data_IF_873387660588
#
_entry.id   IF_873387660588
#
_cell.length_a   1.000
_cell.length_b   1.000
_cell.length_c   1.000
_cell.angle_alpha   90.00
_cell.angle_beta   90.00
_cell.angle_gamma   90.00
#
_symmetry.space_group_name_H-M   'P 1'
#
loop_
_entity.id
_entity.type
_entity.pdbx_description
1 polymer ?
#
# COMPACT_ATOMS: atom_id res chain seq x y z
N UNK A 1 26.61 -11.54 -17.40
CA UNK A 1 24.80 -11.52 -17.92
C UNK A 1 24.43 -11.21 -16.18
N UNK A 2 24.82 -10.59 -15.42
CA UNK A 2 24.78 -9.60 -14.53
C UNK A 2 24.15 -8.07 -14.33
N UNK A 3 25.42 -7.83 -15.56
CA UNK A 3 25.30 -6.41 -15.57
C UNK A 3 24.39 -6.05 -16.86
N UNK A 4 24.44 -6.73 -17.85
CA UNK A 4 22.82 -6.02 -18.40
C UNK A 4 21.57 -6.31 -18.13
N UNK A 5 21.31 -7.11 -16.97
CA UNK A 5 19.78 -7.22 -16.31
C UNK A 5 19.99 -5.99 -15.48
N UNK A 6 21.09 -5.58 -14.85
CA UNK A 6 20.96 -4.29 -14.16
C UNK A 6 20.77 -3.12 -14.87
N UNK A 7 21.20 -3.22 -15.76
CA UNK A 7 21.31 -1.62 -16.63
C UNK A 7 19.92 -1.67 -17.33
N UNK A 8 19.21 -2.77 -17.94
CA UNK A 8 18.40 -2.79 -18.22
C UNK A 8 16.81 -2.42 -17.15
N UNK A 9 17.18 -3.19 -15.88
CA UNK A 9 16.19 -2.88 -14.99
C UNK A 9 16.42 -1.50 -13.98
N UNK A 10 17.62 -0.84 -14.38
CA UNK A 10 17.78 0.40 -14.01
C UNK A 10 16.88 1.64 -15.08
N UNK A 11 17.26 1.07 -16.49
CA UNK A 11 16.75 1.87 -17.63
C UNK A 11 15.06 1.48 -17.70
N UNK A 12 14.53 0.30 -16.86
CA UNK A 12 13.05 0.35 -17.21
C UNK A 12 12.37 1.42 -15.72
N UNK A 13 13.43 0.96 -15.02
CA UNK A 13 13.27 1.84 -13.19
C UNK A 13 12.98 3.29 -13.76
N UNK A 14 13.65 3.67 -14.86
CA UNK A 14 13.51 5.74 -14.92
C UNK A 14 12.82 5.38 -16.31
N UNK A 15 13.02 5.32 -17.44
CA UNK A 15 12.35 5.20 -18.84
C UNK A 15 10.64 4.63 -18.42
N UNK A 16 10.31 3.99 -17.44
CA UNK A 16 8.48 4.04 -17.49
C UNK A 16 8.47 4.49 -16.67
N UNK A 17 8.79 5.13 -15.64
CA UNK A 17 8.10 6.49 -14.59
C UNK A 17 8.07 7.98 -15.58
N UNK A 18 9.28 7.96 -16.80
CA UNK A 18 9.44 9.28 -17.13
C UNK A 18 8.42 9.10 -18.54
N UNK A 19 8.23 8.24 -19.30
CA UNK A 19 6.80 8.05 -19.87
C UNK A 19 5.59 8.04 -19.43
N UNK A 20 5.51 7.49 -18.20
CA UNK A 20 4.35 7.65 -17.48
C UNK A 20 4.24 9.25 -17.19
N UNK A 21 4.80 9.68 -16.24
CA UNK A 21 4.93 11.55 -16.17
C UNK A 21 4.46 12.14 -17.75
N UNK A 22 5.02 11.79 -19.11
CA UNK A 22 5.20 11.81 -20.14
C UNK A 22 3.39 11.55 -20.90
N UNK A 23 3.24 10.46 -20.72
CA UNK A 23 1.72 10.52 -20.94
C UNK A 23 0.56 11.26 -20.45
N UNK A 24 0.68 11.27 -18.85
CA UNK A 24 -0.04 12.11 -18.26
C UNK A 24 -0.25 13.69 -18.48
N UNK A 25 1.11 14.26 -18.34
CA UNK A 25 0.86 15.58 -19.09
C UNK A 25 0.75 15.44 -20.50
N UNK A 26 0.55 14.89 -21.32
CA UNK A 26 -0.14 14.72 -22.48
C UNK A 26 -1.92 14.72 -22.21
N UNK A 27 -2.26 13.69 -22.00
CA UNK A 27 -3.92 13.55 -21.33
C UNK A 27 -4.07 14.82 -20.86
N UNK A 28 -3.29 15.58 -19.63
CA UNK A 28 -3.79 16.85 -19.00
C UNK A 28 -3.84 18.17 -20.10
N UNK A 29 -3.15 17.84 -20.93
CA UNK A 29 -3.46 19.28 -21.88
C UNK A 29 -3.93 19.02 -23.28
N UNK A 30 -4.47 17.61 -23.36
CA UNK A 30 -5.83 17.78 -24.43
C UNK A 30 -7.25 17.03 -23.72
N UNK A 31 -7.16 17.34 -22.79
CA UNK A 31 -9.18 17.31 -22.00
C UNK A 31 -10.08 18.74 -22.11
N UNK A 32 -9.56 19.59 -22.99
CA UNK A 32 -10.14 20.50 -23.17
C UNK A 32 -11.64 20.43 -24.01
N UNK A 33 -12.35 21.06 -23.30
CA UNK A 33 -13.17 22.24 -23.15
C UNK A 33 -14.52 21.97 -22.07
N UNK A 34 -14.54 22.77 -21.33
CA UNK A 34 -16.40 23.23 -20.68
C UNK A 34 -15.96 24.50 -19.38
N UNK A 35 -15.71 23.31 -18.15
CA UNK A 35 -16.16 24.09 -16.98
C UNK A 35 -14.53 25.30 -16.17
N UNK A 36 -15.42 26.31 -15.84
CA UNK A 36 -15.13 27.47 -15.28
C UNK A 36 -13.70 27.26 -15.14
N UNK A 37 -12.56 28.58 -14.74
CA UNK A 37 -10.92 28.25 -15.03
C UNK A 37 -10.91 27.84 -13.89
N UNK A 38 -11.02 28.02 -12.38
CA UNK A 38 -10.25 28.05 -11.29
C UNK A 38 -10.53 26.30 -10.92
N UNK A 39 -11.62 25.81 -10.88
CA UNK A 39 -11.81 24.74 -10.67
C UNK A 39 -11.12 23.71 -11.72
N UNK A 40 -10.93 23.68 -12.74
CA UNK A 40 -9.66 22.74 -14.11
C UNK A 40 -8.77 22.92 -13.26
N UNK A 41 -7.68 24.34 -13.15
CA UNK A 41 -6.76 24.43 -12.51
C UNK A 41 -6.08 23.90 -11.08
N UNK A 42 -7.45 23.07 -10.24
CA UNK A 42 -7.37 22.64 -9.08
C UNK A 42 -7.02 20.79 -9.57
N UNK A 43 -7.98 20.79 -10.13
CA UNK A 43 -8.26 19.64 -10.77
C UNK A 43 -6.74 19.08 -11.63
N UNK A 44 -6.15 20.13 -12.03
CA UNK A 44 -5.07 19.45 -13.09
C UNK A 44 -3.41 19.54 -11.99
N UNK A 45 -3.67 20.48 -11.16
CA UNK A 45 -2.53 20.54 -9.85
C UNK A 45 -2.73 19.29 -8.98
N UNK A 46 -3.65 19.02 -8.84
CA UNK A 46 -4.36 17.23 -8.06
C UNK A 46 -3.73 16.06 -9.35
N UNK A 47 -3.95 16.41 -10.66
CA UNK A 47 -3.99 15.37 -11.57
C UNK A 47 -2.22 15.43 -11.25
N UNK A 48 -1.48 16.39 -11.51
CA UNK A 48 0.25 16.56 -11.36
C UNK A 48 0.78 16.15 -10.45
N UNK A 49 0.11 16.30 -9.16
CA UNK A 49 0.54 15.50 -8.07
C UNK A 49 0.55 14.02 -7.75
N UNK A 50 -0.77 13.71 -8.57
CA UNK A 50 -1.13 12.58 -7.81
C UNK A 50 0.03 11.43 -9.22
N UNK A 51 0.31 12.14 -10.20
CA UNK A 51 1.35 11.45 -11.06
C UNK A 51 2.73 11.19 -9.98
N UNK A 52 2.94 12.54 -9.95
CA UNK A 52 4.47 12.83 -9.54
C UNK A 52 4.47 11.55 -8.53
N UNK A 53 3.38 12.06 -7.61
CA UNK A 53 3.88 10.77 -6.08
C UNK A 53 3.54 9.17 -6.50
N UNK A 54 2.59 8.92 -7.61
CA UNK A 54 2.89 7.56 -8.46
C UNK A 54 4.12 6.90 -9.06
N UNK A 55 4.58 7.97 -9.81
CA UNK A 55 5.60 8.21 -10.27
C UNK A 55 7.11 7.86 -9.61
N UNK A 56 7.06 8.52 -8.06
CA UNK A 56 8.05 8.11 -7.40
C UNK A 56 7.98 6.92 -6.54
N UNK A 57 6.61 6.42 -6.27
CA UNK A 57 6.30 5.54 -5.59
C UNK A 57 7.09 4.27 -6.59
N UNK A 58 6.63 4.27 -8.05
CA UNK A 58 6.57 3.46 -9.16
C UNK A 58 8.58 3.04 -8.97
N UNK A 59 9.41 4.17 -9.17
CA UNK A 59 10.72 4.56 -8.84
C UNK A 59 11.40 3.78 -7.89
N UNK A 60 10.70 3.90 -6.70
CA UNK A 60 10.95 3.50 -5.33
C UNK A 60 10.87 1.82 -5.32
N UNK A 61 9.42 1.42 -6.21
CA UNK A 61 9.10 0.02 -5.99
C UNK A 61 10.52 -0.98 -6.87
N UNK A 62 10.71 -0.31 -8.12
CA UNK A 62 12.10 -0.58 -9.31
C UNK A 62 13.34 -1.10 -8.37
N UNK A 63 13.64 0.58 -8.21
CA UNK A 63 14.74 0.67 -7.16
C UNK A 63 15.14 -0.53 -5.68
N UNK A 64 13.81 -0.94 -5.54
CA UNK A 64 14.18 -1.97 -3.92
C UNK A 64 14.17 -3.17 -4.39
N UNK A 65 13.50 -3.51 -5.33
CA UNK A 65 13.24 -4.80 -5.68
C UNK A 65 14.00 -4.91 -6.93
N UNK A 66 14.79 -4.37 -7.43
CA UNK A 66 16.26 -4.63 -7.94
C UNK A 66 17.31 -5.14 -7.36
N UNK A 67 17.30 -4.91 -5.94
CA UNK A 67 18.47 -4.81 -5.09
C UNK A 67 18.60 -6.49 -4.76
N UNK A 68 19.99 -7.07 -4.52
CA UNK A 68 20.23 -8.51 -4.17
C UNK A 68 19.72 -8.70 -3.16
N UNK A 69 18.79 -10.01 -2.91
CA UNK A 69 18.23 -10.62 -1.60
C UNK A 69 19.54 -10.83 -0.79
N UNK A 70 20.59 -10.77 -1.26
CA UNK A 70 21.54 -11.29 -0.11
C UNK A 70 21.84 -9.83 1.37
N UNK A 71 21.20 -9.16 0.87
CA UNK A 71 20.87 -7.79 1.44
C UNK A 71 22.49 -6.71 1.79
N UNK A 72 22.68 -6.20 2.75
CA UNK A 72 23.66 -5.19 3.01
C UNK A 72 24.04 -5.68 4.55
N UNK A 73 24.97 -5.81 4.75
CA UNK A 73 25.67 -6.17 5.80
C UNK A 73 24.64 -6.02 7.47
N UNK A 74 24.24 -4.86 7.19
CA UNK A 74 23.23 -4.48 8.70
C UNK A 74 21.93 -5.07 8.47
N UNK A 75 21.47 -5.63 7.67
CA UNK A 75 20.42 -6.09 7.53
C UNK A 75 19.97 -7.34 7.96
N UNK A 76 18.94 -7.86 9.69
CA UNK A 76 19.35 -8.54 10.22
C UNK A 76 18.90 -10.25 9.36
N UNK A 77 18.57 -10.35 7.73
CA UNK A 77 18.51 -11.35 6.90
C UNK A 77 18.62 -11.03 5.93
N UNK A 78 18.57 -12.02 4.60
CA UNK A 78 18.59 -11.62 3.60
C UNK A 78 16.80 -11.86 3.35
N UNK A 79 16.83 -10.56 2.15
CA UNK A 79 15.66 -10.62 2.13
C UNK A 79 15.05 -9.20 2.38
N UNK A 80 15.44 -8.73 3.77
CA UNK A 80 14.88 -7.85 4.72
C UNK A 80 14.53 -6.53 4.02
N UNK A 81 14.92 -5.62 3.05
CA UNK A 81 15.06 -4.71 2.53
C UNK A 81 13.63 -5.33 1.36
N UNK A 82 13.40 -6.40 0.71
CA UNK A 82 12.12 -6.86 -0.29
C UNK A 82 11.13 -6.63 0.73
N UNK A 83 11.09 -7.03 2.22
CA UNK A 83 10.06 -7.36 2.64
C UNK A 83 9.76 -5.91 3.09
N UNK A 84 10.13 -4.82 3.67
CA UNK A 84 10.48 -3.50 4.00
C UNK A 84 9.79 -2.69 2.76
N UNK A 85 9.78 -2.97 1.61
CA UNK A 85 9.84 -2.38 0.28
C UNK A 85 8.23 -1.51 0.25
N UNK A 86 7.27 -2.34 0.39
CA UNK A 86 5.74 -1.95 -0.08
C UNK A 86 5.75 -0.32 1.52
N UNK A 87 6.17 -0.85 2.72
CA UNK A 87 6.22 0.55 3.61
C UNK A 87 6.90 1.63 3.41
N UNK A 88 7.95 1.06 2.26
CA UNK A 88 9.10 2.54 1.77
C UNK A 88 7.85 3.08 0.43
N UNK A 89 7.54 2.91 0.07
CA UNK A 89 6.91 2.95 -1.61
C UNK A 89 5.37 3.44 -0.67
N UNK A 90 5.13 3.42 -0.15
CA UNK A 90 3.85 3.95 0.90
C UNK A 90 4.36 5.24 1.68
N UNK A 91 5.55 5.08 1.90
CA UNK A 91 6.11 6.25 2.72
C UNK A 91 6.05 7.42 1.74
N UNK A 92 6.92 7.14 0.63
CA UNK A 92 7.57 7.88 -0.52
C UNK A 92 5.84 8.61 -1.11
N UNK A 93 5.14 7.47 -1.34
CA UNK A 93 3.93 8.36 -2.25
C UNK A 93 2.76 9.20 -1.19
N UNK A 94 3.06 9.11 0.19
CA UNK A 94 2.28 9.98 1.15
C UNK A 94 3.38 11.18 1.46
N UNK A 95 4.58 11.12 1.35
CA UNK A 95 5.41 12.26 1.42
C UNK A 95 5.49 13.32 0.68
N UNK A 96 5.26 13.00 -1.04
CA UNK A 96 4.96 13.44 -2.39
C UNK A 96 3.59 13.86 -2.45
N UNK A 97 2.84 12.82 -1.96
CA UNK A 97 0.92 13.90 -1.61
C UNK A 97 1.26 15.02 -0.63
N UNK A 98 1.57 14.73 0.88
CA UNK A 98 1.99 15.96 1.69
C UNK A 98 2.35 16.71 0.90
N UNK A 99 3.30 16.24 0.31
CA UNK A 99 4.14 18.19 0.21
C UNK A 99 3.34 18.86 -1.19
N UNK A 100 2.60 18.07 -2.00
CA UNK A 100 1.55 18.39 -3.51
C UNK A 100 0.68 19.29 -2.49
N UNK A 101 0.12 18.77 -1.28
CA UNK A 101 -1.13 19.33 -0.75
C UNK A 101 -0.50 20.68 0.03
N UNK A 102 0.84 20.90 0.46
CA UNK A 102 1.23 22.39 1.08
C UNK A 102 1.25 23.14 -0.60
N UNK A 103 1.66 22.41 -1.52
CA UNK A 103 1.98 23.89 -2.50
C UNK A 103 0.75 24.53 -3.46
N UNK A 104 -0.37 24.10 -2.61
CA UNK A 104 -1.82 24.63 -3.21
C UNK A 104 -1.69 26.41 -3.43
N UNK A 105 -2.03 27.34 -4.00
CA UNK A 105 -2.31 28.41 -4.68
C UNK A 105 -2.88 28.94 -2.55
N UNK A 106 -1.88 30.36 -1.82
CA UNK A 106 -2.39 30.70 -0.63
C UNK A 106 -3.54 31.52 -1.34
N UNK A 107 -4.45 31.21 -0.30
CA UNK A 107 -5.76 32.74 -0.96
C UNK A 107 -5.04 33.86 -0.40
N UNK A 108 -5.90 34.56 -1.79
CA UNK A 108 -5.11 36.18 -1.69
C UNK A 108 -6.59 36.73 -2.08
N UNK A 109 -6.76 37.60 -1.25
CA UNK A 109 -8.68 37.94 -1.24
C UNK A 109 -8.73 39.01 -0.37
N UNK A 110 -9.52 39.70 -0.87
CA UNK A 110 -10.05 41.02 0.99
C UNK A 110 -11.06 40.25 1.48
N UNK A 111 -11.82 39.63 1.06
CA UNK A 111 -13.08 38.78 1.95
C UNK A 111 -12.72 37.37 2.44
N UNK A 112 -12.93 37.53 3.63
CA UNK A 112 -12.20 35.73 4.44
C UNK A 112 -13.99 35.25 4.82
N UNK A 113 -13.94 34.42 3.52
CA UNK A 113 -15.42 33.62 4.44
C UNK A 113 -14.66 31.85 5.11
N UNK A 114 -15.41 31.75 5.91
CA UNK A 114 -15.02 30.52 6.73
C UNK A 114 -16.22 29.47 6.49
N UNK A 115 -16.59 28.54 5.62
CA UNK A 115 -17.50 27.64 5.67
C UNK A 115 -17.74 26.93 6.94
N UNK A 116 -18.24 26.70 7.90
CA UNK A 116 -18.79 26.39 9.14
C UNK A 116 -18.88 24.52 9.20
N UNK A 117 -18.41 23.92 7.67
CA UNK A 117 -18.54 22.19 7.81
C UNK A 117 -17.32 21.67 8.82
N UNK A 118 -17.65 21.04 10.03
CA UNK A 118 -16.56 20.39 10.33
C UNK A 118 -16.10 18.96 9.19
N UNK A 119 -15.03 18.71 8.63
CA UNK A 119 -14.39 18.00 7.90
C UNK A 119 -13.28 17.38 8.94
N UNK A 120 -13.47 15.60 8.73
CA UNK A 120 -12.87 14.79 9.79
C UNK A 120 -12.20 13.48 9.19
N UNK A 121 -10.98 13.19 9.62
CA UNK A 121 -10.59 12.25 8.26
C UNK A 121 -11.55 11.06 8.40
N UNK A 122 -12.22 11.21 9.25
CA UNK A 122 -12.97 9.73 8.82
C UNK A 122 -13.82 9.94 8.04
N UNK A 123 -14.68 11.62 7.84
CA UNK A 123 -15.57 11.94 7.17
C UNK A 123 -15.35 11.65 5.47
N UNK A 124 -13.36 11.85 5.73
CA UNK A 124 -13.42 11.56 4.16
C UNK A 124 -12.90 10.55 4.13
N UNK A 125 -12.16 9.69 4.90
CA UNK A 125 -11.61 8.38 4.41
C UNK A 125 -12.61 7.32 4.37
N UNK A 126 -14.14 7.38 5.22
CA UNK A 126 -15.06 6.71 5.04
C UNK A 126 -14.81 4.77 5.30
N UNK A 127 -15.12 4.52 4.23
CA UNK A 127 -15.15 2.84 4.78
C UNK A 127 -13.54 2.57 3.69
N UNK A 128 -12.92 3.42 2.93
CA UNK A 128 -11.09 3.08 2.68
C UNK A 128 -10.48 3.03 3.98
N UNK A 129 -10.47 3.91 4.37
CA UNK A 129 -9.90 4.07 5.90
C UNK A 129 -10.37 3.06 7.25
N UNK A 130 -10.97 2.20 6.98
CA UNK A 130 -11.06 1.01 7.75
C UNK A 130 -10.70 -0.05 7.24
N UNK A 131 -10.92 0.13 5.83
CA UNK A 131 -10.09 -1.40 4.85
C UNK A 131 -8.71 -1.48 5.16
N UNK A 132 -7.78 -0.67 5.22
CA UNK A 132 -6.65 0.19 5.06
C UNK A 132 -6.07 -0.23 6.49
N UNK A 133 -6.94 0.18 7.62
CA UNK A 133 -6.45 0.50 9.05
C UNK A 133 -6.96 -1.42 9.42
N UNK A 134 -8.02 -2.28 8.89
CA UNK A 134 -7.92 -3.10 9.03
C UNK A 134 -7.06 -4.70 8.26
N UNK A 135 -6.47 -4.05 7.17
CA UNK A 135 -5.47 -4.66 6.45
C UNK A 135 -3.87 -4.43 7.39
N UNK A 136 -4.01 -3.11 7.80
CA UNK A 136 -2.60 -3.42 8.64
C UNK A 136 -2.78 -3.65 10.28
N UNK A 137 -3.91 -3.83 10.47
CA UNK A 137 -4.14 -4.85 11.83
C UNK A 137 -4.16 -6.27 11.41
N UNK A 138 -4.52 -6.70 10.06
CA UNK A 138 -4.47 -7.63 9.67
C UNK A 138 -2.83 -8.41 9.85
N UNK A 139 -1.61 -7.72 8.88
CA UNK A 139 -0.83 -8.03 8.79
C UNK A 139 0.34 -7.84 10.11
N UNK A 140 -0.56 -7.11 11.14
CA UNK A 140 0.41 -7.29 12.22
C UNK A 140 0.21 -8.01 13.34
N UNK A 141 -1.15 -8.45 13.25
CA UNK A 141 -1.21 -10.15 14.08
C UNK A 141 -0.55 -10.86 13.08
N UNK A 142 -0.41 -10.70 11.75
CA UNK A 142 0.17 -11.62 10.98
C UNK A 142 1.76 -12.16 11.38
N UNK A 143 2.45 -11.06 11.47
CA UNK A 143 3.90 -10.64 11.54
C UNK A 143 3.52 -10.88 13.25
N UNK A 144 3.29 -10.86 14.09
CA UNK A 144 3.00 -11.62 15.22
C UNK A 144 3.33 -12.70 15.36
N UNK A 145 2.07 -13.62 14.98
CA UNK A 145 1.85 -15.08 14.59
C UNK A 145 2.92 -15.39 14.09
N UNK A 146 3.56 -15.53 13.40
CA UNK A 146 4.60 -15.75 12.49
C UNK A 146 6.31 -15.36 13.61
N UNK A 147 6.52 -14.63 13.90
CA UNK A 147 7.25 -13.69 15.04
C UNK A 147 6.99 -15.30 16.23
N UNK A 148 6.36 -15.36 16.68
CA UNK A 148 5.84 -16.45 17.74
C UNK A 148 6.11 -18.06 17.24
N UNK A 149 5.76 -18.33 16.02
CA UNK A 149 5.83 -19.80 15.34
C UNK A 149 6.90 -20.07 14.83
N UNK A 150 8.30 -18.88 14.96
CA UNK A 150 8.99 -19.05 13.73
C UNK A 150 9.92 -19.93 14.95
N UNK A 151 11.14 -20.99 14.12
CA UNK A 151 11.92 -21.58 14.60
C UNK A 151 12.96 -19.93 15.86
N UNK A 152 14.15 -21.05 16.41
CA UNK A 152 14.94 -19.71 17.14
C UNK A 152 16.16 -18.83 15.80
N UNK A 153 15.77 -19.45 14.62
CA UNK A 153 16.45 -18.53 13.86
C UNK A 153 15.41 -17.73 13.51
N UNK A 154 14.37 -17.81 13.64
CA UNK A 154 13.79 -16.73 13.51
C UNK A 154 13.25 -16.76 11.72
N UNK A 155 13.53 -17.68 10.84
CA UNK A 155 13.23 -17.83 9.57
C UNK A 155 12.84 -18.48 9.01
N UNK A 156 12.72 -20.25 9.92
CA UNK A 156 11.95 -21.05 9.28
C UNK A 156 10.89 -21.56 10.14
N UNK A 157 9.71 -22.54 9.39
CA UNK A 157 8.93 -22.87 10.58
C UNK A 157 8.99 -24.08 11.41
N UNK A 158 9.18 -24.70 12.53
CA UNK A 158 9.89 -25.46 13.25
C UNK A 158 9.11 -26.86 12.65
N UNK A 159 9.51 -27.81 12.11
CA UNK A 159 8.76 -28.95 11.82
C UNK A 159 8.89 -30.16 13.58
N UNK A 160 8.05 -30.48 14.08
CA UNK A 160 8.33 -31.01 15.50
C UNK A 160 8.86 -32.60 14.85
N UNK A 161 9.68 -33.20 16.09
CA UNK A 161 10.41 -34.26 16.19
C UNK A 161 9.41 -35.32 15.51
N UNK A 162 10.35 -35.69 14.34
CA UNK A 162 9.37 -37.33 13.57
C UNK A 162 10.26 -38.61 14.28
N UNK A 163 9.95 -39.65 14.67
CA UNK A 163 10.67 -40.86 14.55
C UNK A 163 10.73 -41.18 13.86
N UNK A 164 12.23 -42.13 13.12
CA UNK A 164 12.65 -42.38 12.27
C UNK A 164 12.40 -44.21 12.14
N UNK A 165 12.77 -45.38 11.61
CA UNK A 165 12.35 -46.52 11.50
C UNK A 165 13.29 -47.16 12.73
N UNK A 166 14.89 -46.42 12.64
CA UNK A 166 15.63 -46.93 13.08
C UNK A 166 15.97 -46.24 14.89
N UNK A 167 14.72 -45.91 15.15
CA UNK A 167 14.49 -45.55 16.64
C UNK A 167 15.03 -43.99 16.93
N UNK A 168 15.79 -43.17 15.68
CA UNK A 168 16.31 -41.86 15.64
C UNK A 168 14.88 -40.60 15.91
N UNK A 169 15.53 -39.61 16.24
CA UNK A 169 14.40 -38.20 15.87
C UNK A 169 14.70 -37.44 15.39
N UNK A 170 14.41 -37.01 13.83
CA UNK A 170 14.66 -36.18 13.18
C UNK A 170 13.98 -34.76 13.72
N UNK A 171 14.48 -33.56 13.75
CA UNK A 171 14.08 -32.13 13.58
C UNK A 171 14.50 -31.92 12.38
N UNK A 172 13.22 -31.28 12.09
CA UNK A 172 13.22 -30.36 10.05
C UNK A 172 12.65 -28.59 10.52
N UNK A 173 13.13 -28.01 9.68
CA UNK A 173 12.32 -26.71 9.20
C UNK A 173 12.52 -26.02 7.86
N UNK A 174 11.20 -25.59 7.93
CA UNK A 174 10.90 -25.06 6.18
C UNK A 174 10.78 -23.33 6.25
N UNK A 175 11.29 -22.77 5.55
CA UNK A 175 11.56 -21.66 4.83
C UNK A 175 11.76 -21.37 3.50
N UNK A 176 12.11 -19.84 3.07
CA UNK A 176 11.74 -19.31 4.11
C UNK A 176 10.21 -18.85 4.81
N UNK A 177 10.09 -18.03 5.95
CA UNK A 177 9.40 -17.48 7.18
C UNK A 177 9.66 -16.23 7.65
N UNK A 178 8.39 -15.49 7.90
CA UNK A 178 8.66 -14.32 8.25
C UNK A 178 8.44 -14.15 9.61
N UNK A 179 9.16 -14.67 10.38
CA UNK A 179 9.49 -14.42 11.82
C UNK A 179 10.38 -13.12 12.34
N UNK A 180 10.81 -12.81 13.18
CA UNK A 180 10.95 -11.63 13.78
C UNK A 180 12.13 -10.94 13.17
N UNK A 181 13.30 -11.70 12.38
CA UNK A 181 13.95 -11.02 11.58
C UNK A 181 13.72 -9.99 10.43
N UNK A 182 12.51 -10.61 10.15
CA UNK A 182 11.26 -9.80 8.87
C UNK A 182 10.94 -9.06 9.28
N UNK A 183 9.61 -9.68 10.54
CA UNK A 183 8.66 -9.09 11.28
C UNK A 183 8.65 -7.77 12.19
N UNK A 184 9.76 -7.87 12.89
CA UNK A 184 10.17 -6.15 13.99
C UNK A 184 10.76 -5.20 12.57
N UNK A 185 11.39 -5.42 11.60
CA UNK A 185 11.59 -4.20 10.41
C UNK A 185 10.23 -4.06 9.68
N UNK A 186 9.16 -5.01 8.87
CA UNK A 186 8.18 -4.50 8.99
C UNK A 186 6.81 -4.06 9.64
N UNK A 187 7.04 -4.53 11.23
CA UNK A 187 6.18 -3.67 11.72
C UNK A 187 6.70 -2.39 12.15
N UNK A 188 7.76 -2.01 12.45
CA UNK A 188 8.01 -0.70 12.33
C UNK A 188 7.94 -0.17 10.87
N UNK A 189 8.15 -0.30 10.06
CA UNK A 189 7.34 0.30 8.19
C UNK A 189 5.79 0.44 8.27
N UNK A 190 5.42 -0.22 8.90
CA UNK A 190 3.57 -0.96 8.97
C UNK A 190 3.75 0.36 9.69
N UNK A 191 3.61 0.91 11.04
CA UNK A 191 3.69 1.94 11.96
C UNK A 191 4.10 3.09 11.50
N UNK A 192 5.11 3.58 10.89
CA UNK A 192 5.60 4.90 9.88
C UNK A 192 4.61 5.24 8.81
N UNK A 193 4.00 3.78 8.39
CA UNK A 193 3.06 3.98 7.05
C UNK A 193 1.78 4.63 7.32
N UNK A 194 1.51 4.03 8.30
CA UNK A 194 0.74 4.53 8.88
C UNK A 194 -0.08 5.52 9.91
N UNK A 195 1.33 6.15 10.23
CA UNK A 195 1.47 7.71 10.96
C UNK A 195 1.76 8.13 9.77
N UNK A 196 2.50 8.35 8.52
CA UNK A 196 2.32 8.99 7.69
C UNK A 196 1.08 8.89 6.43
N UNK A 197 0.10 8.21 6.79
CA UNK A 197 -1.20 8.11 5.87
C UNK A 197 -2.09 9.18 6.56
N UNK A 198 -2.11 8.92 8.31
CA UNK A 198 -2.70 9.70 9.24
C UNK A 198 -2.62 10.98 9.38
N UNK A 199 -1.00 11.90 8.89
CA UNK A 199 -0.73 12.74 8.85
C UNK A 199 -0.98 13.50 7.59
N UNK A 200 -0.96 12.82 6.31
CA UNK A 200 -0.89 13.21 5.35
C UNK A 200 -2.55 13.29 4.98
N UNK A 201 -3.57 12.68 5.49
CA UNK A 201 -5.08 12.80 5.48
C UNK A 201 -5.36 14.48 6.59
N UNK A 202 -4.79 14.10 7.33
CA UNK A 202 -4.64 15.45 8.44
C UNK A 202 -4.33 16.52 7.46
N UNK A 203 -3.48 17.12 6.65
CA UNK A 203 -2.88 18.14 5.74
C UNK A 203 -4.28 18.21 4.50
N UNK A 204 -4.54 16.85 3.92
CA UNK A 204 -5.51 17.29 2.99
C UNK A 204 -6.82 17.91 3.87
N UNK A 205 -7.10 17.12 4.99
CA UNK A 205 -8.64 17.68 5.53
C UNK A 205 -8.64 18.96 6.35
N UNK A 206 -7.20 19.99 6.71
CA UNK A 206 -7.09 21.02 6.94
C UNK A 206 -6.42 22.21 6.04
N UNK A 207 -6.58 21.96 4.78
CA UNK A 207 -6.05 22.56 3.93
C UNK A 207 -7.11 23.46 3.23
N UNK A 208 -6.67 24.88 3.61
CA UNK A 208 -7.78 25.84 3.42
C UNK A 208 -8.46 25.59 1.97
N UNK A 209 -10.02 26.36 2.33
CA UNK A 209 -10.54 26.42 0.76
C UNK A 209 -10.02 26.95 -0.43
N UNK A 210 -9.96 26.47 -1.75
CA UNK A 210 -9.49 27.14 -2.60
C UNK A 210 -10.37 28.68 -3.07
N UNK A 211 -9.39 29.53 -3.88
CA UNK A 211 -9.56 30.43 -4.48
C UNK A 211 -10.68 30.48 -5.17
N UNK A 212 -11.79 31.52 -5.61
CA UNK A 212 -12.74 31.39 -6.93
C UNK A 212 -12.43 29.60 -6.81
N UNK A 213 -12.96 28.51 -6.37
CA UNK A 213 -13.48 27.39 -6.59
C UNK A 213 -15.27 27.12 -5.31
N UNK A 214 -16.14 26.59 -6.35
CA UNK A 214 -17.15 26.19 -5.13
C UNK A 214 -17.03 25.53 -4.44
N UNK A 215 -17.37 25.75 -2.99
CA UNK A 215 -17.48 24.91 -1.90
C UNK A 215 -17.71 23.15 -2.06
N UNK A 216 -18.54 22.72 -3.46
CA UNK A 216 -19.02 21.09 -4.11
C UNK A 216 -17.46 20.82 -4.56
N UNK A 217 -16.77 21.30 -5.37
CA UNK A 217 -16.02 21.17 -6.09
C UNK A 217 -14.21 20.82 -4.99
N UNK A 218 -14.46 21.99 -4.68
CA UNK A 218 -13.18 21.97 -3.35
C UNK A 218 -12.92 20.25 -2.97
N UNK A 219 -14.37 19.88 -1.77
CA UNK A 219 -14.62 18.91 -1.23
C UNK A 219 -14.63 17.92 -2.26
N UNK A 220 -15.07 17.78 -3.75
CA UNK A 220 -14.94 16.49 -4.33
C UNK A 220 -13.27 16.18 -4.63
N UNK A 221 -12.52 17.79 -5.24
CA UNK A 221 -10.91 17.10 -4.99
C UNK A 221 -10.12 16.65 -3.70
N UNK A 222 -10.64 17.11 -2.41
CA UNK A 222 -10.23 16.48 -1.21
C UNK A 222 -10.26 14.69 -1.64
N UNK A 223 -11.69 14.92 -1.52
CA UNK A 223 -12.50 13.44 -1.63
C UNK A 223 -11.34 12.57 -2.47
N UNK A 224 -11.19 13.07 -4.03
CA UNK A 224 -10.24 12.54 -4.75
C UNK A 224 -8.73 12.26 -4.47
N UNK A 225 -8.40 13.23 -3.79
CA UNK A 225 -6.67 13.15 -2.83
C UNK A 225 -6.81 11.94 -1.47
N UNK A 226 -7.71 12.05 -1.01
CA UNK A 226 -7.86 10.70 0.11
C UNK A 226 -7.79 9.36 -0.37
N UNK A 227 -9.20 9.83 -1.39
CA UNK A 227 -9.42 7.87 -2.51
C UNK A 227 -7.87 7.24 -2.48
N UNK A 228 -7.39 8.25 -3.72
CA UNK A 228 -6.00 8.05 -3.93
C UNK A 228 -4.92 7.70 -3.24
N UNK A 229 -4.91 8.23 -2.02
CA UNK A 229 -4.02 8.55 -1.30
C UNK A 229 -4.38 6.65 -0.40
N UNK A 230 -5.61 6.56 0.01
CA UNK A 230 -5.97 5.38 0.72
C UNK A 230 -5.86 4.33 -0.16
N UNK A 231 -6.30 4.07 -1.46
CA UNK A 231 -5.89 3.15 -2.43
C UNK A 231 -4.59 2.76 -2.48
N UNK A 232 -3.72 3.67 -2.60
CA UNK A 232 -1.91 3.35 -2.62
C UNK A 232 -1.74 2.52 -1.53
N UNK A 233 -2.03 3.34 -0.52
CA UNK A 233 -1.72 2.89 0.91
C UNK A 233 -2.11 1.43 1.46
N UNK A 234 -3.53 1.61 0.58
CA UNK A 234 -4.03 -0.35 0.82
C UNK A 234 -3.55 -1.22 -0.20
N UNK A 235 -3.33 -0.66 -1.39
CA UNK A 235 -2.17 -1.30 -2.05
C UNK A 235 -0.91 -2.16 -1.65
N UNK A 236 -0.66 -1.18 -1.04
CA UNK A 236 0.79 -1.79 -0.35
C UNK A 236 0.77 -2.47 0.87
N UNK A 237 0.02 -1.77 1.86
CA UNK A 237 -0.31 -2.92 2.87
C UNK A 237 -0.67 -4.56 2.91
N UNK A 238 -1.69 -4.21 1.37
CA UNK A 238 -2.76 -5.59 0.33
C UNK A 238 -1.57 -6.69 0.47
N UNK A 239 -0.48 -5.94 -0.67
CA UNK A 239 0.51 -6.41 -1.26
C UNK A 239 1.98 -7.38 0.21
N UNK A 240 1.69 -6.67 1.12
CA UNK A 240 2.38 -6.93 1.85
C UNK A 240 2.08 -7.76 3.14
N UNK A 241 0.57 -8.05 3.30
CA UNK A 241 -0.30 -8.62 3.65
C UNK A 241 -0.12 -9.96 2.92
N UNK A 242 -0.50 -9.71 1.37
CA UNK A 242 -0.25 -11.01 0.97
C UNK A 242 0.20 -11.85 0.88
N UNK A 243 1.57 -11.20 0.39
CA UNK A 243 2.60 -12.46 0.21
C UNK A 243 3.30 -12.44 1.82
N UNK A 244 3.33 -11.60 2.68
CA UNK A 244 3.69 -12.56 4.17
C UNK A 244 2.67 -13.84 4.16
N UNK A 245 1.47 -13.71 3.98
CA UNK A 245 0.65 -14.81 4.44
C UNK A 245 0.99 -16.02 3.19
N UNK A 246 1.01 -15.82 1.97
CA UNK A 246 1.95 -16.68 0.82
C UNK A 246 2.63 -17.61 1.18
N UNK A 247 3.84 -16.73 2.13
CA UNK A 247 4.88 -17.34 2.24
C UNK A 247 4.88 -17.61 3.71
N UNK A 248 4.66 -17.45 4.45
CA UNK A 248 4.29 -18.39 5.91
C UNK A 248 3.36 -19.63 5.46
N UNK A 249 2.37 -19.30 4.75
CA UNK A 249 1.51 -20.20 4.35
C UNK A 249 2.10 -21.79 3.25
N UNK A 250 3.22 -21.32 2.51
CA UNK A 250 3.89 -22.15 2.04
C UNK A 250 4.78 -23.18 3.14
N UNK A 251 5.57 -22.31 3.79
CA UNK A 251 6.57 -22.76 4.73
C UNK A 251 5.21 -23.80 5.76
N UNK A 252 4.26 -23.40 6.18
CA UNK A 252 3.85 -24.36 7.02
C UNK A 252 3.27 -25.40 6.24
N UNK A 253 2.59 -25.25 5.01
CA UNK A 253 2.35 -26.44 4.20
C UNK A 253 3.53 -27.41 4.33
N UNK A 254 4.73 -26.81 4.09
CA UNK A 254 5.52 -28.01 3.34
C UNK A 254 6.06 -28.67 4.63
N UNK A 255 5.87 -28.07 5.93
CA UNK A 255 6.32 -28.28 6.93
C UNK A 255 5.45 -29.57 7.43
N UNK A 256 3.99 -29.49 7.05
CA UNK A 256 2.67 -30.72 7.03
C UNK A 256 3.59 -31.89 6.56
N UNK A 257 3.82 -31.38 5.14
CA UNK A 257 3.99 -32.45 4.20
C UNK A 257 5.58 -33.48 4.58
N UNK A 258 6.03 -33.01 4.82
CA UNK A 258 7.45 -33.20 5.84
C UNK A 258 7.16 -34.61 6.89
N UNK A 259 6.15 -34.35 7.78
CA UNK A 259 6.00 -35.01 8.65
C UNK A 259 5.16 -36.19 8.15
N UNK A 260 4.26 -36.08 6.87
CA UNK A 260 3.71 -36.99 6.43
C UNK A 260 4.46 -38.30 5.53
N UNK A 261 5.84 -38.04 5.28
CA UNK A 261 6.43 -39.20 5.35
C UNK A 261 7.32 -39.64 5.96
N UNK A 262 6.80 -39.44 7.78
CA UNK A 262 6.84 -40.06 8.64
C UNK A 262 6.11 -40.91 9.50
N UNK A 263 5.15 -41.09 8.48
CA UNK A 263 3.59 -41.82 9.04
C UNK A 263 2.60 -41.51 10.15
N UNK A 264 2.72 -40.09 10.04
CA UNK A 264 1.34 -39.19 10.74
C UNK A 264 0.96 -38.53 10.08
N UNK A 265 -0.46 -38.40 9.82
CA UNK A 265 -1.22 -37.66 8.88
C UNK A 265 -1.50 -36.56 9.54
N UNK A 266 -1.03 -35.13 8.95
CA UNK A 266 -0.80 -33.99 9.50
C UNK A 266 -1.34 -32.83 8.53
N UNK A 267 -2.57 -33.64 7.64
CA UNK A 267 -3.70 -32.90 6.86
C UNK A 267 -4.07 -31.62 7.42
N UNK A 268 -4.46 -30.92 8.68
CA UNK A 268 -4.31 -29.80 8.87
C UNK A 268 -3.06 -28.63 8.93
N UNK A 269 -1.58 -29.28 9.09
CA UNK A 269 -0.92 -28.18 8.65
C UNK A 269 -1.13 -27.77 7.29
N UNK A 270 -1.08 -28.59 6.44
CA UNK A 270 -1.69 -28.75 5.03
C UNK A 270 -2.36 -27.64 4.18
N UNK A 271 -3.31 -27.75 4.82
CA UNK A 271 -5.18 -27.29 4.62
C UNK A 271 -4.45 -26.21 5.39
N UNK A 272 -3.98 -25.46 6.37
CA UNK A 272 -3.84 -24.64 6.94
C UNK A 272 -3.06 -23.71 5.93
N UNK A 273 -1.80 -24.04 5.44
CA UNK A 273 -0.78 -23.60 4.48
C UNK A 273 -1.23 -23.32 3.48
N UNK A 274 -2.06 -23.94 3.06
CA UNK A 274 -3.12 -23.60 1.90
C UNK A 274 -4.17 -22.66 1.70
N UNK A 275 -4.98 -22.60 3.11
CA UNK A 275 -5.79 -21.40 3.33
C UNK A 275 -4.72 -19.97 3.68
N UNK A 276 -3.96 -20.58 4.12
CA UNK A 276 -3.45 -19.16 4.44
C UNK A 276 -2.93 -18.55 2.89
N UNK A 277 -2.57 -19.33 2.35
CA UNK A 277 -1.47 -18.67 0.83
C UNK A 277 -2.85 -18.44 -0.75
N UNK A 278 -4.23 -19.03 -0.04
CA UNK A 278 -5.25 -18.50 -0.50
C UNK A 278 -5.85 -17.48 -0.18
N UNK A 279 -5.76 -17.17 1.17
CA UNK A 279 -6.17 -15.91 1.98
C UNK A 279 -5.19 -14.82 1.24
N UNK A 280 -3.65 -15.03 1.45
CA UNK A 280 -3.08 -13.91 0.81
C UNK A 280 -3.21 -13.75 -0.61
N UNK A 281 -3.77 -14.80 -1.42
CA UNK A 281 -3.60 -14.40 -2.77
C UNK A 281 -5.36 -13.44 -2.87
N UNK A 282 -6.05 -13.76 -2.08
CA UNK A 282 -7.74 -12.63 -1.95
C UNK A 282 -7.25 -11.64 -1.62
N UNK A 283 -6.58 -10.78 -0.22
CA UNK A 283 -5.94 -10.32 -0.35
C UNK A 283 -5.60 -9.01 -1.00
N UNK A 284 -4.36 -9.40 -2.06
CA UNK A 284 -3.57 -9.06 -2.72
C UNK A 284 -4.36 -8.56 -4.14
N UNK A 285 -5.32 -9.47 -4.47
CA UNK A 285 -6.19 -9.20 -5.25
C UNK A 285 -7.53 -7.82 -4.99
N UNK A 286 -7.86 -8.30 -3.78
CA UNK A 286 -9.36 -7.42 -3.46
C UNK A 286 -8.24 -5.72 -3.49
N UNK A 287 -7.12 -5.35 -2.65
CA UNK A 287 -6.21 -4.37 -2.85
C UNK A 287 -5.89 -4.05 -4.23
N UNK A 288 -5.55 -4.73 -4.76
CA UNK A 288 -5.35 -4.20 -6.33
C UNK A 288 -7.00 -3.38 -6.90
N UNK A 289 -7.79 -3.93 -6.53
CA UNK A 289 -8.70 -3.78 -6.98
C UNK A 289 -9.52 -2.44 -6.44
N UNK A 290 -9.27 -2.35 -4.69
CA UNK A 290 -9.10 -0.92 -4.40
C UNK A 290 -8.85 -0.03 -4.85
N UNK A 291 -7.29 -0.54 -4.90
CA UNK A 291 -5.87 0.94 -5.50
C UNK A 291 -6.95 1.27 -7.19
N UNK A 292 -7.35 0.40 -7.90
CA UNK A 292 -8.09 0.46 -9.37
C UNK A 292 -9.35 1.82 -8.83
N UNK A 293 -10.14 1.31 -7.82
CA UNK A 293 -11.35 1.89 -7.91
C UNK A 293 -11.49 3.33 -7.23
N UNK A 294 -9.85 3.77 -6.59
CA UNK A 294 -9.82 4.94 -5.87
C UNK A 294 -9.19 5.53 -7.00
N UNK A 295 -8.42 5.13 -7.85
CA UNK A 295 -8.23 6.21 -8.93
C UNK A 295 -8.79 7.04 -9.78
N UNK A 296 -10.27 6.38 -9.92
CA UNK A 296 -11.47 6.80 -10.79
C UNK A 296 -11.74 8.04 -9.85
N UNK A 297 -11.95 9.17 -10.92
CA UNK A 297 -12.67 10.17 -10.49
C UNK A 297 -14.13 10.36 -9.51
N UNK A 298 -13.93 11.37 -8.83
CA UNK A 298 -15.38 11.65 -7.71
C UNK A 298 -15.95 12.35 -8.27
N UNK A 299 -17.45 12.18 -8.66
CA UNK A 299 -17.98 13.26 -10.17
C UNK A 299 -18.72 14.12 -8.57
N UNK A 300 -18.74 15.26 -8.44
CA UNK A 300 -19.50 16.09 -7.85
C UNK A 300 -20.89 15.88 -7.08
N UNK A 301 -21.48 14.94 -6.59
CA UNK A 301 -22.74 15.09 -6.26
C UNK A 301 -23.92 16.55 -6.46
N UNK A 302 -23.89 16.58 -7.50
CA UNK A 302 -25.27 17.95 -7.96
C UNK A 302 -26.01 16.74 -6.95
N UNK A 303 -26.22 18.16 -5.64
CA UNK A 303 -27.36 18.02 -4.70
C UNK A 303 -28.64 18.27 -5.98
N UNK A 304 -29.18 17.22 -6.08
CA UNK A 304 -30.58 17.24 -6.75
C UNK A 304 -31.22 18.11 -6.87
N UNK A 305 -31.30 19.52 -7.35
CA UNK A 305 -32.08 20.63 -7.38
C UNK A 305 -33.14 20.35 -6.86
N UNK A 306 -33.55 20.70 -5.91
CA UNK A 306 -35.47 20.43 -5.37
C UNK A 306 -35.93 21.15 -6.27
N UNK A 307 -35.97 20.64 -7.44
CA UNK A 307 -37.38 20.70 -7.96
C UNK A 307 -38.52 20.86 -7.63
N UNK A 308 -39.10 20.77 -6.38
CA UNK A 308 -40.22 19.94 -5.58
C UNK A 308 -40.52 21.27 -4.84
N UNK A 309 -39.96 22.86 -4.78
CA UNK A 309 -40.31 23.82 -3.80
C UNK A 309 -41.22 24.95 -4.61
N UNK A 310 -41.78 24.43 -6.17
CA UNK A 310 -42.69 25.51 -6.79
C UNK A 310 -43.93 24.36 -7.61
N UNK A 311 -44.40 23.50 -6.60
CA UNK A 311 -45.82 23.39 -7.34
C UNK A 311 -46.45 22.92 -6.07
#
# INVERSE_FOLDING_TARGET
MFASAVVVVALVAVVLPAALVGLVLWVVRRAHDADGAPARAARRHELVVSTVATSAAVVCTIVLVAQPVVGPGWAPAPGTLQAVAPFAVALVFCTVRAVGEQTWPRPRGQVRSAPLVRRTVRSLGGVRLRLALATAGGLGLALIACGLTADLTGRAFPTGPAAVPDGGVVTGASGPYPGWPYGVPMLLGLVVTVVATLLTLRTITRRPPLHGVPAPDDDAVRATSAARLLGAVQLCLGVALGSTLAVAGNAVRVGGEGLAINGAPTGGLVALGVALSLAGLAVAVASVVTAILAAWPQTPRRAATSTLAAA
#
